data_IF_905049136705
#
_entry.id   IF_905049136705
#
_cell.length_a   1.000
_cell.length_b   1.000
_cell.length_c   1.000
_cell.angle_alpha   90.00
_cell.angle_beta   90.00
_cell.angle_gamma   90.00
#
_symmetry.space_group_name_H-M   'P 1'
#
loop_
_entity.id
_entity.type
_entity.pdbx_description
1 polymer ?
#
# COMPACT_ATOMS: atom_id res chain seq x y z
N UNK A 1 -27.74 -24.57 -39.85
CA UNK A 1 -29.01 -24.56 -38.97
C UNK A 1 -28.29 -23.46 -37.96
N UNK A 2 -29.48 -22.53 -37.62
CA UNK A 2 -29.16 -21.91 -36.56
C UNK A 2 -30.61 -22.51 -35.33
N UNK A 3 -29.73 -22.62 -34.40
CA UNK A 3 -30.60 -22.83 -32.71
C UNK A 3 -30.77 -21.96 -32.57
N UNK A 4 -32.37 -21.72 -32.21
CA UNK A 4 -33.03 -20.41 -31.84
C UNK A 4 -33.11 -21.15 -29.97
N UNK A 5 -32.96 -20.00 -29.58
CA UNK A 5 -32.87 -20.22 -28.01
C UNK A 5 -33.93 -20.82 -27.26
N UNK A 6 -35.38 -20.46 -28.25
CA UNK A 6 -36.85 -20.77 -27.74
C UNK A 6 -36.88 -22.56 -27.97
N UNK A 7 -36.11 -23.13 -28.75
CA UNK A 7 -36.01 -24.11 -28.99
C UNK A 7 -35.05 -24.51 -27.68
N UNK A 8 -34.20 -24.36 -26.60
CA UNK A 8 -33.39 -25.12 -25.51
C UNK A 8 -34.48 -24.53 -24.31
N UNK A 9 -35.18 -25.80 -23.94
CA UNK A 9 -35.52 -25.51 -22.62
C UNK A 9 -34.54 -25.62 -21.42
N UNK A 10 -35.08 -24.41 -20.72
CA UNK A 10 -34.25 -24.19 -19.47
C UNK A 10 -33.53 -25.74 -18.71
N UNK A 11 -32.30 -25.45 -18.29
CA UNK A 11 -31.71 -26.68 -17.81
C UNK A 11 -31.24 -27.71 -19.00
N UNK A 12 -31.77 -27.73 -19.64
CA UNK A 12 -31.12 -28.81 -21.15
C UNK A 12 -29.78 -28.85 -21.32
N UNK A 13 -29.17 -27.84 -21.14
CA UNK A 13 -27.91 -27.73 -21.60
C UNK A 13 -27.13 -28.02 -20.46
N UNK A 14 -26.68 -29.12 -20.14
CA UNK A 14 -25.62 -29.38 -19.24
C UNK A 14 -24.09 -30.00 -19.66
N UNK A 15 -23.03 -30.25 -18.74
CA UNK A 15 -21.87 -30.40 -18.67
C UNK A 15 -21.60 -31.62 -19.90
N UNK A 16 -22.54 -32.66 -20.06
CA UNK A 16 -22.41 -33.75 -21.07
C UNK A 16 -22.90 -33.46 -22.38
N UNK A 17 -23.27 -31.87 -22.27
CA UNK A 17 -24.18 -31.48 -23.69
C UNK A 17 -22.74 -30.94 -24.41
N UNK A 18 -21.38 -30.49 -23.19
CA UNK A 18 -20.33 -29.67 -23.61
C UNK A 18 -19.40 -30.51 -23.91
N UNK A 19 -19.22 -30.06 -25.24
CA UNK A 19 -17.58 -31.31 -25.63
C UNK A 19 -16.45 -30.22 -24.94
N UNK A 20 -16.25 -31.17 -24.03
CA UNK A 20 -14.82 -30.80 -23.19
C UNK A 20 -13.62 -32.14 -23.08
N UNK A 21 -12.45 -31.58 -22.97
CA UNK A 21 -11.62 -32.40 -23.35
C UNK A 21 -11.28 -32.98 -22.37
N UNK A 22 -11.91 -33.08 -21.21
CA UNK A 22 -11.45 -33.95 -20.14
C UNK A 22 -12.74 -34.20 -19.08
N UNK A 23 -12.73 -35.15 -17.81
CA UNK A 23 -13.82 -35.16 -16.87
C UNK A 23 -13.81 -34.17 -15.53
N UNK A 24 -14.81 -33.59 -15.25
CA UNK A 24 -14.61 -32.63 -14.26
C UNK A 24 -14.28 -33.45 -12.97
N UNK A 25 -13.24 -32.49 -12.10
CA UNK A 25 -12.74 -32.40 -11.36
C UNK A 25 -13.00 -31.40 -9.95
N UNK A 26 -13.17 -32.09 -8.99
CA UNK A 26 -13.55 -30.79 -7.93
C UNK A 26 -12.59 -29.84 -7.75
N UNK A 27 -13.03 -28.50 -7.62
CA UNK A 27 -12.26 -27.52 -7.73
C UNK A 27 -11.31 -27.04 -8.81
N UNK A 28 -12.08 -27.27 -10.10
CA UNK A 28 -11.79 -26.94 -11.38
C UNK A 28 -12.47 -26.18 -11.59
N UNK A 29 -12.10 -25.16 -12.95
CA UNK A 29 -12.85 -24.30 -13.23
C UNK A 29 -12.83 -24.62 -15.07
N UNK A 30 -14.05 -24.57 -15.40
CA UNK A 30 -13.97 -24.65 -16.83
C UNK A 30 -13.40 -23.41 -18.03
N UNK A 31 -12.90 -23.84 -18.63
CA UNK A 31 -11.20 -22.55 -19.29
C UNK A 31 -11.44 -22.83 -20.59
N UNK A 32 -11.64 -21.85 -20.71
CA UNK A 32 -10.83 -22.14 -23.06
C UNK A 32 -10.02 -22.34 -22.94
N UNK A 33 -9.42 -23.08 -23.91
CA UNK A 33 -8.15 -23.66 -24.01
C UNK A 33 -8.02 -24.16 -25.92
N UNK A 34 -7.51 -23.36 -26.60
CA UNK A 34 -7.08 -23.26 -27.80
C UNK A 34 -7.06 -25.08 -28.78
N UNK A 35 -6.03 -25.77 -27.86
CA UNK A 35 -5.26 -26.91 -28.22
C UNK A 35 -6.30 -28.28 -27.74
N UNK A 36 -7.48 -27.76 -27.14
CA UNK A 36 -8.35 -28.85 -26.33
C UNK A 36 -9.50 -29.19 -27.33
N UNK A 37 -9.90 -30.71 -27.54
CA UNK A 37 -11.10 -30.96 -28.87
C UNK A 37 -12.17 -30.23 -28.11
N UNK A 38 -12.78 -29.29 -28.66
CA UNK A 38 -13.91 -28.48 -28.00
C UNK A 38 -13.80 -27.51 -28.20
N UNK A 39 -12.89 -26.58 -27.39
CA UNK A 39 -12.33 -25.27 -26.96
C UNK A 39 -12.11 -25.26 -25.55
N UNK A 40 -13.22 -26.44 -25.02
CA UNK A 40 -12.80 -26.17 -23.54
C UNK A 40 -11.92 -27.64 -22.33
N UNK A 41 -11.88 -27.21 -21.43
CA UNK A 41 -11.29 -28.12 -20.40
C UNK A 41 -11.64 -27.47 -19.42
N UNK A 42 -11.59 -28.69 -18.26
CA UNK A 42 -11.33 -28.61 -16.68
C UNK A 42 -10.42 -28.65 -16.49
N UNK A 43 -9.56 -27.06 -15.71
CA UNK A 43 -7.81 -27.11 -15.08
C UNK A 43 -8.30 -26.81 -14.19
N UNK A 44 -7.24 -26.89 -12.80
CA UNK A 44 -7.57 -26.32 -11.70
C UNK A 44 -7.46 -24.53 -12.38
N UNK A 45 -8.19 -24.17 -11.03
CA UNK A 45 -8.20 -22.69 -10.58
C UNK A 45 -6.94 -22.17 -10.57
N UNK A 46 -5.98 -21.91 -11.45
CA UNK A 46 -4.64 -21.22 -11.17
C UNK A 46 -4.81 -19.86 -10.82
N UNK A 47 -5.26 -19.82 -9.05
CA UNK A 47 -5.26 -18.88 -8.58
C UNK A 47 -3.85 -18.57 -7.91
N UNK A 48 -3.01 -19.40 -8.95
CA UNK A 48 -1.32 -18.35 -8.84
C UNK A 48 -1.53 -17.43 -9.70
N UNK A 49 -2.55 -16.41 -9.15
CA UNK A 49 -2.00 -15.27 -10.27
C UNK A 49 -0.50 -14.79 -9.32
N UNK A 50 0.84 -15.83 -10.07
CA UNK A 50 2.02 -14.97 -9.84
C UNK A 50 2.12 -13.28 -9.27
N UNK A 51 1.50 -12.35 -9.92
CA UNK A 51 1.51 -10.76 -9.53
C UNK A 51 1.23 -10.78 -8.48
N UNK A 52 0.43 -11.34 -7.18
CA UNK A 52 -0.26 -11.31 -6.41
C UNK A 52 0.43 -12.07 -5.20
N UNK A 53 0.98 -11.41 -4.21
CA UNK A 53 1.47 -12.07 -3.17
C UNK A 53 0.06 -12.98 -2.25
N UNK A 54 0.54 -14.24 -2.06
CA UNK A 54 -0.15 -15.18 -1.34
C UNK A 54 -0.81 -14.65 -0.07
N UNK A 55 -1.75 -14.66 0.29
CA UNK A 55 -2.55 -14.79 1.76
C UNK A 55 -1.49 -15.17 2.42
N UNK A 56 -0.98 -16.25 2.66
CA UNK A 56 -0.01 -16.72 3.93
C UNK A 56 1.24 -16.13 3.54
N UNK A 57 1.45 -15.32 2.87
CA UNK A 57 3.01 -14.70 2.93
C UNK A 57 3.84 -15.50 1.63
N UNK A 58 4.91 -14.73 1.20
CA UNK A 58 5.57 -15.32 0.64
C UNK A 58 7.15 -14.31 -0.26
N UNK A 59 8.33 -14.48 -0.78
CA UNK A 59 9.14 -14.00 -1.11
C UNK A 59 8.88 -13.26 -2.28
N UNK A 60 8.89 -11.61 -2.40
CA UNK A 60 9.11 -11.20 -3.37
C UNK A 60 10.56 -10.96 -3.44
N UNK A 61 10.74 -11.02 -4.81
CA UNK A 61 12.05 -11.08 -5.70
C UNK A 61 12.08 -10.03 -6.00
N UNK A 62 11.13 -8.49 -6.21
CA UNK A 62 11.42 -7.35 -6.76
C UNK A 62 11.54 -6.44 -5.58
N UNK A 63 11.79 -4.99 -5.83
CA UNK A 63 12.06 -4.15 -4.78
C UNK A 63 10.32 -3.88 -4.53
N UNK A 64 10.35 -3.77 -3.01
CA UNK A 64 8.83 -2.84 -2.69
C UNK A 64 9.37 -1.88 -2.71
N UNK A 65 8.31 -0.68 -3.23
CA UNK A 65 8.56 0.79 -3.09
C UNK A 65 7.41 1.08 -2.49
N UNK A 66 7.03 1.81 -0.85
CA UNK A 66 5.90 2.12 -0.33
C UNK A 66 5.98 3.41 -1.24
N UNK A 67 4.93 3.74 -1.34
CA UNK A 67 4.10 4.91 -1.70
C UNK A 67 4.28 6.17 -0.86
N UNK A 68 4.85 7.25 -1.65
CA UNK A 68 5.27 8.83 -0.89
C UNK A 68 4.70 9.78 -1.15
N UNK A 69 4.03 10.76 -0.35
CA UNK A 69 3.78 11.54 -0.99
C UNK A 69 4.66 12.94 0.01
N UNK A 70 4.96 13.82 -1.34
CA UNK A 70 5.74 14.63 -1.18
C UNK A 70 5.10 16.38 -1.43
N UNK A 71 4.63 17.04 -0.25
CA UNK A 71 3.96 18.06 0.21
C UNK A 71 5.77 19.47 -0.07
N UNK A 72 5.43 20.29 -0.86
CA UNK A 72 6.10 21.20 -1.18
C UNK A 72 5.98 22.49 -0.02
N UNK A 73 4.55 22.30 0.14
CA UNK A 73 3.83 23.72 1.33
C UNK A 73 3.44 23.21 2.35
N UNK A 74 3.94 23.17 3.49
CA UNK A 74 3.53 22.74 4.95
C UNK A 74 3.56 23.92 6.35
N UNK A 75 2.35 24.10 6.89
CA UNK A 75 1.79 25.38 7.75
C UNK A 75 0.45 25.02 8.34
N UNK A 76 0.92 25.37 9.29
CA UNK A 76 -0.27 25.30 10.76
C UNK A 76 -0.70 23.40 10.94
N UNK A 77 -1.53 23.08 10.88
CA UNK A 77 -2.03 21.53 11.11
C UNK A 77 -1.87 20.80 9.70
N UNK A 78 -0.72 20.04 10.14
CA UNK A 78 -1.03 18.86 8.91
C UNK A 78 -1.08 17.59 9.62
N UNK A 79 -1.82 16.64 8.56
CA UNK A 79 -2.43 15.39 9.42
C UNK A 79 -1.96 14.75 8.27
N UNK A 80 -1.38 13.43 8.25
CA UNK A 80 -0.46 12.49 7.52
C UNK A 80 -1.86 11.62 7.30
N UNK A 81 -1.95 10.99 5.80
CA UNK A 81 -2.49 9.70 5.79
C UNK A 81 -2.03 8.65 5.13
N UNK A 82 -2.16 7.66 6.49
CA UNK A 82 -1.22 6.46 6.26
C UNK A 82 -2.16 5.56 5.33
N UNK A 83 -3.37 5.83 5.08
CA UNK A 83 -4.21 4.86 4.14
C UNK A 83 -3.41 5.00 2.52
N UNK A 84 -3.20 6.03 2.22
CA UNK A 84 -2.57 5.96 0.63
C UNK A 84 -1.31 6.08 0.78
N UNK A 85 -0.42 6.46 2.01
CA UNK A 85 1.18 6.68 1.77
C UNK A 85 1.66 6.53 2.72
N UNK A 86 2.71 5.15 2.61
CA UNK A 86 3.48 5.05 3.34
C UNK A 86 4.76 6.19 4.10
N UNK A 87 5.07 6.37 2.98
CA UNK A 87 6.21 7.61 2.95
C UNK A 87 5.37 9.20 2.93
N UNK A 88 6.12 9.97 3.61
CA UNK A 88 6.27 11.83 3.50
C UNK A 88 7.60 12.20 3.48
N UNK A 89 7.44 13.42 2.40
CA UNK A 89 8.63 14.18 2.43
C UNK A 89 7.67 15.78 2.73
N UNK A 90 7.98 16.23 3.66
CA UNK A 90 7.36 17.60 3.89
C UNK A 90 8.08 19.15 3.85
N UNK A 91 8.14 19.92 3.28
CA UNK A 91 8.52 21.21 3.12
C UNK A 91 8.00 21.80 3.96
N UNK A 92 8.72 22.47 4.80
CA UNK A 92 7.93 23.42 5.66
C UNK A 92 8.13 24.81 5.64
N UNK A 93 6.85 24.95 5.31
CA UNK A 93 6.96 26.83 4.77
C UNK A 93 6.06 27.84 5.83
N UNK A 94 5.88 27.19 6.69
CA UNK A 94 6.08 27.99 8.12
C UNK A 94 6.09 26.58 9.26
N UNK A 95 5.16 27.31 10.54
CA UNK A 95 5.37 26.39 11.88
C UNK A 95 4.32 25.32 11.58
N UNK A 96 4.59 23.79 11.75
CA UNK A 96 3.49 22.54 11.59
C UNK A 96 3.68 22.64 13.54
N UNK A 97 2.24 21.97 13.33
CA UNK A 97 1.37 20.87 14.28
C UNK A 97 1.32 19.59 13.51
N UNK A 98 1.76 18.66 13.70
CA UNK A 98 1.82 17.37 13.00
C UNK A 98 0.72 16.54 14.06
N UNK A 99 -0.21 16.79 13.19
CA UNK A 99 -1.64 16.36 13.78
C UNK A 99 -1.47 14.58 14.20
N UNK A 100 -2.86 14.21 14.78
CA UNK A 100 -2.60 12.93 15.25
C UNK A 100 -2.88 12.03 13.77
N UNK A 101 -2.65 11.54 13.40
CA UNK A 101 -2.86 10.53 11.87
C UNK A 101 -4.51 10.18 12.31
N UNK A 102 -4.60 9.27 10.99
CA UNK A 102 -6.06 8.72 10.89
C UNK A 102 -5.70 6.98 10.17
N UNK A 103 -6.66 6.23 10.27
CA UNK A 103 -6.78 5.13 9.60
C UNK A 103 -5.28 4.30 9.12
N UNK A 104 -4.32 4.20 10.43
CA UNK A 104 -3.06 3.26 10.64
C UNK A 104 -3.58 1.89 10.91
N UNK A 105 -2.80 1.19 10.31
CA UNK A 105 -2.98 -0.48 10.41
C UNK A 105 -1.39 -0.79 11.15
N UNK A 106 -1.56 -1.46 12.19
CA UNK A 106 -0.80 -2.50 13.30
C UNK A 106 0.57 -3.00 12.30
N UNK A 107 1.69 -2.51 12.61
CA UNK A 107 2.60 -3.23 11.84
C UNK A 107 3.45 -1.93 10.41
N UNK A 108 2.32 -1.44 10.43
CA UNK A 108 3.05 -0.29 9.68
C UNK A 108 4.05 0.40 10.14
N UNK A 109 4.86 0.27 8.32
CA UNK A 109 6.20 1.24 8.69
C UNK A 109 6.25 2.41 7.43
N UNK A 110 7.47 3.17 8.03
CA UNK A 110 7.12 4.31 6.68
C UNK A 110 8.37 5.50 7.52
N UNK A 111 8.74 6.53 6.27
CA UNK A 111 9.57 7.52 7.01
C UNK A 111 8.52 8.79 6.81
N UNK A 112 9.25 9.78 7.82
CA UNK A 112 8.72 11.32 7.66
C UNK A 112 9.91 11.56 7.25
N UNK A 113 10.09 12.73 6.38
CA UNK A 113 11.05 13.66 6.19
C UNK A 113 10.93 14.75 6.26
N UNK A 114 11.08 16.02 7.22
CA UNK A 114 10.84 17.27 7.16
C UNK A 114 12.34 18.04 6.51
N UNK A 115 11.76 19.24 5.74
CA UNK A 115 12.79 19.65 5.02
C UNK A 115 12.08 21.48 5.19
N UNK A 116 13.15 21.87 5.57
CA UNK A 116 13.23 23.64 5.76
C UNK A 116 12.98 24.49 4.45
N UNK A 117 12.02 25.30 4.21
CA UNK A 117 12.09 25.99 3.44
C UNK A 117 13.63 26.99 3.50
N UNK A 118 13.79 27.68 2.21
CA UNK A 118 14.83 28.61 2.09
C UNK A 118 14.78 29.64 2.82
N UNK A 119 14.33 29.89 3.78
CA UNK A 119 14.35 30.86 4.85
C UNK A 119 14.73 30.19 6.06
N UNK A 120 13.89 29.18 6.40
CA UNK A 120 14.10 28.23 7.40
C UNK A 120 13.70 28.46 8.75
N UNK A 121 14.27 28.15 10.39
CA UNK A 121 13.94 28.22 11.39
C UNK A 121 12.36 27.86 12.03
N UNK A 122 11.42 26.90 10.78
CA UNK A 122 10.26 26.26 10.89
C UNK A 122 10.53 25.48 11.83
N UNK A 123 9.58 25.28 12.60
CA UNK A 123 9.55 24.72 14.09
C UNK A 123 8.24 23.29 13.89
N UNK A 124 8.35 22.02 14.32
CA UNK A 124 7.44 21.31 14.50
C UNK A 124 6.67 20.70 15.86
N UNK A 125 5.58 20.84 15.77
CA UNK A 125 5.05 20.59 17.34
C UNK A 125 4.41 19.12 16.96
N UNK A 126 5.14 18.06 17.42
CA UNK A 126 4.45 16.58 17.39
C UNK A 126 3.19 15.93 18.32
N UNK A 127 2.34 15.96 17.51
CA UNK A 127 0.92 15.06 18.79
C UNK A 127 1.23 13.91 19.25
N UNK A 128 0.12 13.48 20.15
CA UNK A 128 0.44 12.23 21.10
C UNK A 128 0.33 11.20 20.55
N UNK A 129 0.05 10.97 19.56
CA UNK A 129 0.09 9.96 18.21
C UNK A 129 1.87 9.09 18.19
N UNK A 130 2.70 10.32 18.44
CA UNK A 130 4.40 9.94 18.12
C UNK A 130 4.71 9.64 19.04
N UNK A 131 5.43 8.78 19.54
CA UNK A 131 6.33 8.40 20.87
C UNK A 131 7.79 8.36 20.28
N UNK A 132 8.47 8.62 21.32
CA UNK A 132 10.13 9.22 21.12
C UNK A 132 10.64 8.48 22.57
N UNK A 133 11.79 8.16 22.51
CA UNK A 133 12.50 7.55 23.32
C UNK A 133 12.69 8.36 24.49
N UNK A 134 12.45 7.91 26.28
CA UNK A 134 12.56 8.96 27.17
C UNK A 134 11.29 9.70 27.10
N UNK A 135 9.86 9.90 26.44
CA UNK A 135 9.08 10.46 25.89
C UNK A 135 9.40 11.71 25.72
N UNK A 136 10.37 12.64 24.69
CA UNK A 136 11.33 13.41 24.53
C UNK A 136 11.02 13.46 22.93
N UNK A 137 10.64 14.69 22.79
CA UNK A 137 10.40 15.25 21.19
C UNK A 137 11.22 15.42 20.91
N UNK A 138 11.84 15.22 19.54
CA UNK A 138 12.95 15.89 18.96
C UNK A 138 12.73 17.54 18.66
N UNK A 139 14.02 18.40 18.93
CA UNK A 139 13.68 19.22 17.77
C UNK A 139 14.46 19.18 16.13
N UNK A 140 13.62 19.76 15.75
CA UNK A 140 13.82 19.91 14.01
C UNK A 140 15.14 20.73 14.44
N UNK A 141 15.78 20.24 12.36
CA UNK A 141 17.27 21.27 12.64
C UNK A 141 16.59 22.76 11.72
N UNK A 142 17.03 23.77 12.18
CA UNK A 142 16.10 25.02 11.92
C UNK A 142 16.62 25.97 10.75
N UNK A 143 18.23 25.29 10.09
CA UNK A 143 18.80 25.77 9.11
C UNK A 143 18.17 25.32 7.97
N UNK A 144 18.40 26.84 6.96
CA UNK A 144 17.58 26.76 5.73
C UNK A 144 18.03 25.87 4.63
N UNK A 145 17.19 24.87 4.05
CA UNK A 145 17.22 23.73 2.94
C UNK A 145 17.78 22.54 3.52
N UNK A 146 18.27 22.35 4.91
CA UNK A 146 18.26 20.94 5.71
C UNK A 146 16.92 20.64 5.73
N UNK A 147 17.28 19.32 5.99
CA UNK A 147 16.35 18.53 6.65
C UNK A 147 16.25 17.72 7.61
N UNK A 148 15.35 16.65 8.03
CA UNK A 148 15.61 15.77 9.13
C UNK A 148 14.46 14.60 8.93
N UNK A 149 15.56 13.52 9.11
CA UNK A 149 14.36 12.00 8.28
C UNK A 149 14.19 11.18 9.33
N UNK A 150 12.85 11.20 9.97
CA UNK A 150 12.02 10.19 10.86
C UNK A 150 11.41 8.66 10.28
N UNK A 151 12.43 8.05 11.06
CA UNK A 151 11.81 6.41 10.87
C UNK A 151 10.41 5.95 12.08
N UNK A 152 9.52 5.49 11.74
CA UNK A 152 8.46 5.26 12.95
C UNK A 152 7.68 3.76 12.40
N UNK A 153 7.12 3.58 13.24
CA UNK A 153 6.26 1.86 13.41
C UNK A 153 5.14 1.86 13.87
N UNK A 154 3.97 1.67 13.84
CA UNK A 154 2.89 1.67 14.32
C UNK A 154 2.75 0.74 14.97
N UNK A 155 2.32 0.47 16.16
CA UNK A 155 2.34 -0.67 17.19
C UNK A 155 0.67 -0.86 17.34
N UNK A 156 -0.01 0.43 16.68
CA UNK A 156 -1.61 -0.49 17.14
C UNK A 156 -2.15 1.06 18.18
N UNK A 157 -1.46 1.70 18.97
CA UNK A 157 -1.89 3.07 20.26
C UNK A 157 -0.82 3.91 19.77
N UNK A 158 0.35 3.65 18.91
CA UNK A 158 1.13 4.58 19.21
C UNK A 158 2.30 4.39 17.49
N UNK A 159 2.64 5.90 16.95
CA UNK A 159 3.74 5.81 15.80
C UNK A 159 4.95 5.56 16.95
N UNK A 160 5.66 5.16 16.99
CA UNK A 160 7.61 4.49 17.87
C UNK A 160 7.70 5.11 16.76
N UNK A 161 8.58 5.88 17.51
CA UNK A 161 10.12 6.19 16.48
C UNK A 161 11.01 4.83 16.72
N UNK A 162 11.86 4.73 15.10
CA UNK A 162 12.63 3.90 14.92
C UNK A 162 14.16 4.19 14.95
N UNK A 163 14.30 5.49 14.58
CA UNK A 163 15.49 6.15 14.02
C UNK A 163 14.94 6.92 13.83
N UNK A 164 16.59 8.34 13.83
CA UNK A 164 16.14 9.53 13.06
C UNK A 164 17.68 9.85 12.43
N UNK A 165 17.81 10.67 11.14
CA UNK A 165 18.93 11.28 11.11
C UNK A 165 18.73 13.00 10.80
N UNK A 166 19.38 13.66 11.40
CA UNK A 166 19.21 14.66 11.57
C UNK A 166 20.33 16.01 10.62
N UNK A 167 19.76 17.26 10.13
CA UNK A 167 20.86 18.01 9.54
C UNK A 167 21.03 17.57 7.92
N UNK A 168 20.56 16.53 6.83
CA UNK A 168 20.41 16.37 5.89
C UNK A 168 20.11 17.02 4.75
N UNK A 169 21.27 17.14 3.61
CA UNK A 169 20.63 18.10 2.72
C UNK A 169 20.07 17.14 1.56
N UNK A 170 18.67 17.20 2.30
CA UNK A 170 17.76 16.49 0.71
C UNK A 170 17.19 17.44 -0.21
N UNK A 171 17.61 18.61 -0.31
CA UNK A 171 16.91 19.50 -1.30
C UNK A 171 17.64 19.56 -2.24
#
# INVERSE_FOLDING_TARGET
>A
DTINGSYIADDSIDEANLKVSNTPTNGYVLTAQSGASGGLTWAADSTTDSSKLPLAGGTLTGSVKGSTDTDATNTGSVTLNFTTNQNFVLTLTGNVTLANPSTEAVGQSGFIAFIQDGTGSRTLTWNAAYEFAADTAPTLTTTANLGDLFVFRYNGAKWLEVGRNLALTLS
#
